data_IF_929282346117
#
_entry.id   IF_929282346117
#
_cell.length_a   1.000
_cell.length_b   1.000
_cell.length_c   1.000
_cell.angle_alpha   90.00
_cell.angle_beta   90.00
_cell.angle_gamma   90.00
#
_symmetry.space_group_name_H-M   'P 1'
#
loop_
_entity.id
_entity.type
_entity.pdbx_description
1 polymer ?
#
# COMPACT_ATOMS: atom_id res chain seq x y z
N UNK A 1 6.74 -22.25 -0.09
CA UNK A 1 5.70 -22.12 -1.01
C UNK A 1 6.13 -22.81 -2.54
N UNK A 2 5.22 -23.17 -3.04
CA UNK A 2 5.70 -23.64 -4.34
C UNK A 2 6.17 -22.66 -5.32
N UNK A 3 6.97 -23.36 -6.16
CA UNK A 3 6.87 -21.93 -7.43
C UNK A 3 5.84 -21.27 -8.08
N UNK A 4 4.82 -21.99 -8.60
CA UNK A 4 3.97 -21.71 -8.94
C UNK A 4 2.85 -20.69 -8.54
N UNK A 5 2.91 -21.30 -6.96
CA UNK A 5 2.52 -20.06 -5.88
C UNK A 5 3.06 -18.34 -6.14
N UNK A 6 4.37 -18.77 -5.98
CA UNK A 6 5.10 -17.58 -6.05
C UNK A 6 5.53 -16.65 -7.22
N UNK A 7 5.22 -17.72 -8.45
CA UNK A 7 5.43 -16.98 -9.98
C UNK A 7 3.29 -15.91 -9.97
N UNK A 8 2.65 -16.73 -9.52
CA UNK A 8 1.24 -16.03 -9.15
C UNK A 8 1.19 -15.01 -8.10
N UNK A 9 2.01 -14.72 -7.09
CA UNK A 9 1.76 -13.40 -6.39
C UNK A 9 3.20 -12.47 -6.90
N UNK A 10 4.00 -13.11 -7.88
CA UNK A 10 4.76 -11.95 -8.72
C UNK A 10 4.45 -11.45 -9.34
N UNK A 11 3.44 -11.88 -10.28
CA UNK A 11 2.52 -11.27 -10.88
C UNK A 11 1.83 -10.20 -10.76
N UNK A 12 0.92 -10.75 -9.75
CA UNK A 12 -0.23 -9.86 -8.96
C UNK A 12 0.38 -8.96 -8.22
N UNK A 13 1.29 -8.81 -8.14
CA UNK A 13 1.85 -7.78 -7.07
C UNK A 13 2.83 -6.91 -8.01
N UNK A 14 3.63 -7.00 -9.49
CA UNK A 14 4.02 -6.39 -10.15
C UNK A 14 2.88 -5.84 -10.88
N UNK A 15 1.87 -6.49 -11.15
CA UNK A 15 0.52 -5.89 -11.55
C UNK A 15 -0.03 -4.58 -10.47
N UNK A 16 -0.23 -4.65 -8.93
CA UNK A 16 -0.36 -3.77 -7.88
C UNK A 16 0.63 -2.69 -8.42
N UNK A 17 1.77 -3.45 -8.16
CA UNK A 17 3.03 -1.82 -9.00
C UNK A 17 2.31 -1.03 -9.84
N UNK A 18 2.40 -1.65 -11.14
CA UNK A 18 1.96 -0.92 -12.21
C UNK A 18 0.44 0.43 -11.98
N UNK A 19 -0.46 -0.56 -11.32
CA UNK A 19 -1.63 0.11 -11.05
C UNK A 19 -1.28 1.26 -9.92
N UNK A 20 -0.14 1.34 -8.93
CA UNK A 20 -0.21 2.33 -7.90
C UNK A 20 1.03 3.31 -8.91
N UNK A 21 1.45 3.22 -9.74
CA UNK A 21 2.46 3.80 -10.16
C UNK A 21 1.65 4.63 -11.29
N UNK A 22 0.74 4.29 -11.75
CA UNK A 22 -0.02 5.36 -13.20
C UNK A 22 -0.99 5.53 -11.59
N UNK A 23 -1.42 5.61 -10.94
CA UNK A 23 -2.83 6.41 -10.05
C UNK A 23 -1.47 7.35 -9.64
N UNK A 24 -0.65 7.28 -8.96
CA UNK A 24 0.62 8.10 -8.11
C UNK A 24 0.95 9.44 -9.50
N UNK A 25 1.25 8.71 -10.64
CA UNK A 25 1.25 9.69 -11.74
C UNK A 25 0.23 10.22 -12.28
N UNK A 26 -1.31 9.93 -12.20
CA UNK A 26 -2.25 10.73 -12.53
C UNK A 26 -2.26 11.67 -11.54
N UNK A 27 -2.28 11.45 -10.31
CA UNK A 27 -2.53 12.09 -9.34
C UNK A 27 -1.77 13.77 -8.93
N UNK A 28 -0.67 13.30 -9.42
CA UNK A 28 0.39 14.69 -9.74
C UNK A 28 0.01 15.05 -11.01
N UNK A 29 -0.31 14.88 -12.22
CA UNK A 29 -1.17 15.65 -13.34
C UNK A 29 -2.14 16.39 -12.70
N UNK A 30 -3.12 16.05 -11.74
CA UNK A 30 -4.31 16.77 -11.95
C UNK A 30 -3.87 17.73 -10.60
N UNK A 31 -2.69 17.35 -10.10
CA UNK A 31 -2.21 19.29 -9.06
C UNK A 31 -1.79 19.51 -10.00
N UNK A 32 -0.81 19.21 -10.70
CA UNK A 32 -0.41 20.51 -11.87
C UNK A 32 -1.45 21.54 -12.77
N UNK A 33 -2.41 20.62 -12.98
CA UNK A 33 -3.57 21.33 -13.63
C UNK A 33 -4.41 22.21 -12.94
N UNK A 34 -4.43 21.85 -11.28
CA UNK A 34 -5.18 22.43 -10.23
C UNK A 34 -4.48 23.78 -9.59
N UNK A 35 -3.08 24.22 -10.43
CA UNK A 35 -2.32 25.43 -9.98
C UNK A 35 -3.05 26.23 -10.59
N UNK A 36 -4.24 26.60 -11.35
CA UNK A 36 -4.56 28.08 -12.18
C UNK A 36 -4.86 28.86 -10.97
N UNK A 37 -5.00 30.07 -11.67
CA UNK A 37 -5.54 31.13 -10.64
C UNK A 37 -6.61 30.95 -10.01
N UNK A 38 -6.88 31.45 -9.10
CA UNK A 38 -8.19 31.23 -7.72
C UNK A 38 -8.53 32.89 -7.36
N UNK A 39 -8.55 33.63 -8.36
CA UNK A 39 -9.13 35.23 -7.95
C UNK A 39 -10.43 35.60 -6.32
N UNK A 40 -11.25 34.19 -5.96
CA UNK A 40 -12.06 34.26 -4.99
C UNK A 40 -10.95 33.60 -3.91
N UNK A 41 -11.43 33.95 -2.39
CA UNK A 41 -10.81 33.30 -1.13
C UNK A 41 -11.14 31.70 -1.31
N UNK A 42 -12.63 31.90 -1.75
CA UNK A 42 -13.38 31.00 -1.52
C UNK A 42 -13.40 29.63 -1.95
N UNK A 43 -12.94 30.12 -3.60
CA UNK A 43 -12.57 28.93 -4.66
C UNK A 43 -11.19 28.95 -4.66
N UNK A 44 -10.27 29.48 -3.77
CA UNK A 44 -8.85 29.18 -3.43
C UNK A 44 -8.92 28.30 -2.14
N UNK A 45 -9.87 28.35 -1.01
CA UNK A 45 -9.92 27.12 -0.01
C UNK A 45 -10.45 25.68 -0.51
N UNK A 46 -11.21 26.24 -1.45
CA UNK A 46 -11.93 24.53 -1.71
C UNK A 46 -10.64 24.00 -2.61
N UNK A 47 -10.05 25.02 -3.41
CA UNK A 47 -8.68 24.32 -3.92
C UNK A 47 -7.45 23.78 -2.86
N UNK A 48 -7.59 24.21 -1.62
CA UNK A 48 -6.57 23.90 -0.61
C UNK A 48 -6.92 22.59 -0.50
N UNK A 49 -8.49 22.60 -0.08
CA UNK A 49 -8.70 21.21 0.53
C UNK A 49 -8.97 20.42 -0.58
N UNK A 50 -8.86 20.30 -1.94
CA UNK A 50 -8.70 19.33 -3.04
C UNK A 50 -7.66 19.24 -2.80
N UNK A 51 -6.21 20.19 -2.74
CA UNK A 51 -4.95 19.87 -2.95
C UNK A 51 -4.52 18.94 -2.19
N UNK A 52 -5.23 18.96 -0.32
CA UNK A 52 -4.74 18.47 0.94
C UNK A 52 -5.13 17.20 0.21
N UNK A 53 -6.38 16.55 -0.21
CA UNK A 53 -6.65 15.48 -0.33
C UNK A 53 -6.26 14.47 -1.14
N UNK A 54 -5.98 15.40 -2.21
CA UNK A 54 -4.90 14.46 -3.58
C UNK A 54 -3.52 14.06 -2.88
N UNK A 55 -3.12 15.07 -2.33
CA UNK A 55 -1.65 15.16 -1.58
C UNK A 55 -1.89 13.59 -0.55
N UNK A 56 -2.75 13.63 0.21
CA UNK A 56 -3.28 12.18 0.91
C UNK A 56 -3.53 11.03 0.63
N UNK A 57 -3.84 10.60 -1.02
CA UNK A 57 -4.08 9.86 -1.95
C UNK A 57 -2.81 9.57 -2.49
N UNK A 58 -1.91 10.62 -2.47
CA UNK A 58 -0.50 10.52 -3.30
C UNK A 58 0.35 9.76 -1.71
N UNK A 59 0.06 9.88 -0.94
CA UNK A 59 0.94 9.73 -0.07
C UNK A 59 0.57 7.99 0.21
N UNK A 60 -0.73 7.90 0.41
CA UNK A 60 -1.35 6.73 0.44
C UNK A 60 -0.53 5.32 -0.90
N UNK A 61 -0.61 5.89 -1.80
CA UNK A 61 0.03 5.28 -2.95
C UNK A 61 1.54 5.44 -2.77
N UNK A 62 2.32 6.26 -2.15
CA UNK A 62 3.38 5.81 -2.20
C UNK A 62 4.07 4.95 -0.83
N UNK A 63 3.08 4.70 -0.18
CA UNK A 63 3.22 3.61 1.20
C UNK A 63 2.63 2.24 0.63
N UNK A 64 1.55 2.03 -0.49
CA UNK A 64 1.58 1.14 -0.84
C UNK A 64 2.67 0.46 -1.57
N UNK A 65 3.29 1.35 -2.89
CA UNK A 65 4.56 1.17 -3.36
C UNK A 65 5.45 0.71 -2.59
N UNK A 66 5.65 1.10 -1.26
CA UNK A 66 6.93 0.56 -0.91
C UNK A 66 6.25 -0.99 -0.06
N UNK A 67 5.68 -0.96 0.09
CA UNK A 67 5.05 -2.12 0.63
C UNK A 67 4.92 -3.36 -0.23
N UNK A 68 4.44 -3.09 -1.72
CA UNK A 68 4.60 -4.15 -2.76
C UNK A 68 6.40 -4.04 -3.20
N UNK A 69 6.91 -3.19 -3.49
CA UNK A 69 8.66 -3.63 -3.98
C UNK A 69 8.99 -4.44 -2.28
N UNK A 70 8.91 -4.08 -1.04
CA UNK A 70 9.22 -5.04 0.27
C UNK A 70 8.92 -6.55 -0.10
N UNK A 71 7.56 -6.80 -0.58
CA UNK A 71 7.29 -8.45 -0.57
C UNK A 71 8.14 -8.69 -1.70
N UNK A 72 8.33 -7.70 -2.74
CA UNK A 72 9.14 -8.53 -4.17
C UNK A 72 10.27 -9.00 -3.45
N UNK A 73 11.12 -7.89 -2.44
CA UNK A 73 12.29 -8.51 -2.10
C UNK A 73 12.14 -9.56 -1.56
N UNK A 74 11.42 -9.48 -0.84
CA UNK A 74 11.01 -10.86 0.32
C UNK A 74 11.47 -12.30 -0.38
N UNK A 75 10.31 -12.00 -1.94
CA UNK A 75 10.48 -13.18 -2.98
C UNK A 75 11.79 -13.60 -3.46
N UNK A 76 12.38 -12.57 -3.32
CA UNK A 76 13.63 -12.91 -4.35
C UNK A 76 15.13 -13.44 -2.93
N UNK A 77 14.83 -12.83 -1.66
CA UNK A 77 15.20 -13.31 -0.42
C UNK A 77 14.93 -14.74 -0.18
N UNK A 78 13.64 -14.90 -1.05
CA UNK A 78 13.02 -16.13 -0.22
C UNK A 78 12.01 -16.75 1.18
N UNK A 79 11.39 -15.66 1.64
CA UNK A 79 11.16 -15.34 2.99
C UNK A 79 9.66 -14.52 2.43
N UNK A 80 8.92 -14.91 1.44
CA UNK A 80 7.82 -14.24 1.19
C UNK A 80 6.96 -15.36 1.69
N UNK A 81 5.97 -15.08 2.39
CA UNK A 81 4.97 -15.59 2.93
C UNK A 81 4.89 -16.33 4.20
N UNK A 82 6.11 -15.88 5.12
CA UNK A 82 6.33 -16.32 5.76
C UNK A 82 5.71 -14.98 7.08
N UNK A 83 5.55 -15.14 8.14
CA UNK A 83 5.25 -14.13 9.18
C UNK A 83 6.63 -14.03 9.88
N UNK A 84 6.87 -12.51 9.51
CA UNK A 84 7.96 -11.87 10.18
C UNK A 84 7.94 -12.22 11.53
N UNK A 85 6.67 -12.24 12.50
CA UNK A 85 6.63 -12.14 14.14
C UNK A 85 7.21 -13.74 14.72
N UNK A 86 6.36 -14.70 13.88
CA UNK A 86 6.24 -15.87 14.59
C UNK A 86 7.08 -17.24 13.75
N UNK A 87 7.25 -16.66 12.48
CA UNK A 87 7.93 -17.66 11.37
C UNK A 87 6.82 -18.75 10.42
N UNK A 88 6.10 -18.53 11.33
CA UNK A 88 4.77 -19.90 10.84
C UNK A 88 4.61 -19.37 9.38
N UNK A 89 3.79 -20.12 8.21
CA UNK A 89 3.29 -19.47 7.20
C UNK A 89 2.20 -18.70 7.28
N UNK A 90 2.01 -17.57 6.73
CA UNK A 90 1.12 -17.02 6.19
C UNK A 90 -0.32 -17.50 5.83
N UNK A 91 -0.35 -18.54 4.90
CA UNK A 91 -1.48 -19.03 4.21
C UNK A 91 -1.66 -18.42 3.28
N UNK A 92 -2.09 -18.76 1.97
CA UNK A 92 -2.59 -18.24 0.59
C UNK A 92 -3.77 -17.61 0.69
N UNK A 93 -4.68 -17.99 1.23
CA UNK A 93 -6.00 -17.46 1.35
C UNK A 93 -5.97 -16.12 1.75
N UNK A 94 -4.80 -16.06 3.07
CA UNK A 94 -4.28 -14.59 3.57
C UNK A 94 -3.56 -14.03 2.18
N UNK A 95 -2.82 -14.13 1.64
CA UNK A 95 -1.94 -13.75 0.51
C UNK A 95 -2.21 -13.39 -0.58
N UNK A 96 -3.92 -13.89 -0.71
CA UNK A 96 -4.93 -13.38 -1.89
C UNK A 96 -5.49 -12.26 -1.67
N UNK A 97 -5.62 -11.80 -0.12
CA UNK A 97 -6.37 -11.14 -0.12
C UNK A 97 -5.62 -9.76 0.49
N UNK A 98 -4.04 -9.86 0.97
CA UNK A 98 -3.26 -8.90 1.38
C UNK A 98 -1.95 -9.30 0.79
N UNK A 99 -1.37 -9.29 -0.56
CA UNK A 99 -0.33 -9.80 -0.85
C UNK A 99 0.84 -8.93 -0.54
N UNK A 100 0.52 -7.75 0.07
CA UNK A 100 1.96 -7.03 0.92
C UNK A 100 1.73 -7.35 2.72
N UNK A 101 1.41 -8.63 2.76
CA UNK A 101 1.21 -8.92 4.72
C UNK A 101 2.74 -9.77 4.83
N UNK A 102 2.88 -8.91 5.97
CA UNK A 102 4.44 -9.55 6.47
C UNK A 102 3.81 -10.64 7.89
N UNK A 103 2.68 -10.52 8.31
CA UNK A 103 1.98 -11.38 9.39
C UNK A 103 1.01 -12.18 8.97
N UNK A 104 0.94 -13.47 9.63
CA UNK A 104 0.02 -13.98 9.55
C UNK A 104 -1.63 -13.39 10.76
N UNK A 105 -2.28 -14.21 10.44
CA UNK A 105 -3.94 -13.48 10.81
C UNK A 105 -3.37 -13.30 12.41
N UNK A 106 -3.43 -14.85 13.47
CA UNK A 106 -2.73 -14.26 14.47
C UNK A 106 -1.64 -13.19 14.51
N UNK A 107 -1.23 -13.41 14.38
CA UNK A 107 0.40 -11.91 14.55
C UNK A 107 -0.53 -10.39 14.47
N UNK A 108 -1.07 -10.49 13.37
CA UNK A 108 -1.79 -9.29 12.89
C UNK A 108 -3.22 -9.00 14.06
N UNK A 109 -3.40 -9.73 14.40
CA UNK A 109 -4.71 -9.31 15.31
C UNK A 109 -3.70 -9.24 16.93
N UNK A 110 -3.09 -9.95 17.31
CA UNK A 110 -2.40 -9.82 17.59
C UNK A 110 -2.02 -7.98 18.20
N UNK A 111 -1.21 -7.77 16.65
CA UNK A 111 -0.74 -6.11 16.88
C UNK A 111 -1.85 -5.06 16.68
N UNK A 112 -2.71 -5.53 16.50
CA UNK A 112 -4.17 -4.93 16.53
C UNK A 112 -4.64 -4.32 18.09
N UNK A 113 -4.64 -5.40 18.37
CA UNK A 113 -5.64 -5.74 20.22
C UNK A 113 -4.27 -4.47 20.59
N UNK A 114 -3.12 -4.94 21.14
CA UNK A 114 -1.83 -3.54 21.59
C UNK A 114 -2.36 -2.72 21.28
N UNK A 115 -2.26 -2.03 19.80
CA UNK A 115 -2.26 -0.53 19.22
C UNK A 115 -3.82 0.11 19.76
N UNK A 116 -4.86 -1.26 19.80
CA UNK A 116 -6.24 -0.64 20.43
C UNK A 116 -5.90 0.05 22.30
N UNK A 117 -5.64 -0.89 22.63
CA UNK A 117 -5.00 -0.68 23.74
C UNK A 117 -4.12 0.77 24.35
N UNK A 118 -2.97 0.68 23.53
CA UNK A 118 -2.86 2.17 23.51
C UNK A 118 -3.00 3.33 23.42
N UNK A 119 -3.50 3.21 22.45
CA UNK A 119 -4.75 4.32 21.84
C UNK A 119 -5.75 4.87 23.24
N UNK A 120 -5.93 3.94 23.89
CA UNK A 120 -6.74 4.43 25.89
C UNK A 120 -5.53 5.19 26.72
#
# INVERSE_FOLDING_TARGET
>A
MQAQEIEFFRKLLNDMLQEALDKGDSTIENMNDSNEYFADPADRATAESDRAFTLRIRDRERRLISKIRSALQRMDEGSYGVCEECGEDIGIARLKARPVTRLCINCKSKQEADEHLRAD
#
